data_IF_405059213580
#
_entry.id   IF_405059213580
#
_cell.length_a   1.000
_cell.length_b   1.000
_cell.length_c   1.000
_cell.angle_alpha   90.00
_cell.angle_beta   90.00
_cell.angle_gamma   90.00
#
_symmetry.space_group_name_H-M   'P 1'
#
loop_
_entity.id
_entity.type
_entity.pdbx_description
1 polymer ?
#
# COMPACT_ATOMS: atom_id res chain seq x y z
N UNK A 1 15.73 -4.52 -9.06
CA UNK A 1 15.53 -2.87 -8.79
C UNK A 1 15.23 -2.81 -7.40
N UNK A 2 15.90 -2.07 -6.21
CA UNK A 2 15.35 -2.47 -4.81
C UNK A 2 14.26 -1.54 -4.60
N UNK A 3 12.75 -2.06 -4.83
CA UNK A 3 11.50 -1.28 -4.26
C UNK A 3 11.43 -1.11 -3.35
N UNK A 4 11.97 -1.69 -2.32
CA UNK A 4 12.01 -1.77 -0.92
C UNK A 4 12.60 -0.39 -0.18
N UNK A 5 13.87 0.11 -0.91
CA UNK A 5 14.21 1.49 -0.36
C UNK A 5 14.41 2.58 -1.36
N UNK A 6 13.79 2.35 -2.38
CA UNK A 6 13.12 3.87 -3.20
C UNK A 6 12.44 4.66 -2.37
N UNK A 7 12.72 6.09 -2.51
CA UNK A 7 11.66 6.81 -2.84
C UNK A 7 11.05 7.37 -3.57
N UNK A 8 9.60 7.14 -3.24
CA UNK A 8 8.97 7.68 -4.58
C UNK A 8 8.01 9.31 -4.15
N UNK A 9 7.76 9.54 -5.65
CA UNK A 9 7.48 10.60 -5.07
C UNK A 9 5.46 10.91 -5.63
N UNK A 10 4.49 11.47 -4.97
CA UNK A 10 3.47 11.49 -5.17
C UNK A 10 3.31 12.47 -6.71
N UNK A 11 2.39 11.46 -7.38
CA UNK A 11 2.52 12.56 -8.87
C UNK A 11 1.20 13.00 -8.90
N UNK A 12 0.87 14.30 -9.23
CA UNK A 12 -0.26 15.10 -9.35
C UNK A 12 -1.59 14.44 -9.85
N UNK A 13 -1.61 13.81 -11.05
CA UNK A 13 -2.35 12.51 -11.60
C UNK A 13 -2.93 11.58 -9.96
N UNK A 14 -3.02 12.08 -9.12
CA UNK A 14 -3.35 11.17 -8.01
C UNK A 14 -4.59 11.74 -7.48
N UNK A 15 -5.81 10.53 -6.70
CA UNK A 15 -6.95 10.91 -6.71
C UNK A 15 -7.72 9.52 -5.89
N UNK A 16 -8.76 9.50 -5.60
CA UNK A 16 -9.78 8.57 -4.89
C UNK A 16 -9.37 7.16 -5.57
N UNK A 17 -9.41 7.41 -6.97
CA UNK A 17 -8.93 5.93 -7.21
C UNK A 17 -7.76 4.94 -7.23
N UNK A 18 -6.86 6.07 -7.26
CA UNK A 18 -5.25 5.42 -6.77
C UNK A 18 -4.13 6.63 -6.72
N UNK A 19 -3.05 6.43 -5.85
CA UNK A 19 -2.09 7.10 -5.59
C UNK A 19 -0.86 6.60 -6.82
N UNK A 20 -0.28 7.52 -7.83
CA UNK A 20 0.52 7.66 -8.10
C UNK A 20 1.84 8.18 -8.79
N UNK A 21 2.51 7.22 -8.77
CA UNK A 21 3.95 7.41 -7.83
C UNK A 21 5.03 7.59 -9.11
N UNK A 22 5.92 8.20 -9.03
CA UNK A 22 7.31 8.34 -9.84
C UNK A 22 8.12 7.98 -9.02
N UNK A 23 8.92 7.39 -9.56
CA UNK A 23 10.55 6.68 -8.93
C UNK A 23 11.34 6.15 -10.42
N UNK A 24 12.04 5.02 -9.90
CA UNK A 24 13.12 4.89 -10.85
C UNK A 24 11.93 3.60 -11.35
N UNK A 25 12.19 3.19 -13.21
CA UNK A 25 11.97 2.70 -13.84
C UNK A 25 12.13 0.94 -12.96
N UNK A 26 11.29 0.33 -13.39
CA UNK A 26 11.56 -1.10 -12.80
C UNK A 26 12.48 -1.78 -13.96
N UNK A 27 13.43 -2.80 -13.53
CA UNK A 27 13.63 -3.79 -14.14
C UNK A 27 13.28 -5.35 -14.45
N UNK A 28 12.58 -5.42 -15.67
CA UNK A 28 11.76 -6.04 -16.13
C UNK A 28 12.74 -7.52 -16.30
N UNK A 29 11.70 -8.43 -15.57
CA UNK A 29 13.03 -10.26 -15.73
C UNK A 29 12.30 -10.65 -17.30
N UNK A 30 11.44 -10.41 -18.00
CA UNK A 30 10.89 -11.02 -18.82
C UNK A 30 11.08 -9.93 -20.17
N UNK A 31 10.86 -10.30 -21.29
CA UNK A 31 10.79 -9.20 -22.40
C UNK A 31 9.39 -8.47 -22.87
N UNK A 32 8.14 -9.03 -22.36
CA UNK A 32 7.26 -9.04 -22.83
C UNK A 32 6.26 -9.75 -22.07
N UNK A 33 4.53 -9.27 -22.19
CA UNK A 33 3.20 -9.67 -21.04
C UNK A 33 2.98 -11.18 -21.97
N UNK A 34 3.49 -11.74 -23.12
CA UNK A 34 2.98 -12.49 -23.40
C UNK A 34 1.76 -12.23 -24.37
N UNK A 35 0.62 -13.30 -23.86
CA UNK A 35 -0.99 -13.41 -24.75
C UNK A 35 -1.64 -12.45 -23.54
N UNK A 36 -1.03 -11.79 -22.32
CA UNK A 36 -1.71 -10.87 -21.48
C UNK A 36 -1.41 -9.37 -22.29
N UNK A 37 -0.41 -9.38 -23.21
CA UNK A 37 -0.14 -7.71 -23.61
C UNK A 37 1.69 -7.80 -23.89
N UNK A 38 1.89 -6.45 -24.66
CA UNK A 38 3.31 -6.77 -24.78
C UNK A 38 4.37 -6.10 -23.98
N UNK A 39 3.95 -5.11 -23.08
CA UNK A 39 4.35 -4.41 -22.02
C UNK A 39 5.00 -5.71 -20.59
N UNK A 40 6.00 -5.90 -20.51
CA UNK A 40 6.94 -6.88 -19.47
C UNK A 40 5.61 -6.43 -18.11
N UNK A 41 5.11 -5.97 -17.94
CA UNK A 41 4.25 -5.82 -16.41
C UNK A 41 2.36 -6.24 -16.49
N UNK A 42 2.64 -6.64 -18.13
CA UNK A 42 0.83 -7.45 -18.53
C UNK A 42 1.24 -8.61 -18.09
N UNK A 43 -0.05 -9.43 -17.21
CA UNK A 43 -0.34 -10.66 -17.02
C UNK A 43 -2.02 -10.65 -17.37
N UNK A 44 -2.17 -12.11 -17.29
CA UNK A 44 -3.60 -12.21 -17.95
C UNK A 44 -4.69 -11.87 -16.18
N UNK A 45 -5.95 -11.07 -16.83
CA UNK A 45 -6.40 -10.11 -15.42
C UNK A 45 -6.75 -11.27 -14.37
N UNK A 46 -6.41 -10.48 -13.47
CA UNK A 46 -6.54 -10.96 -12.71
C UNK A 46 -7.26 -10.36 -11.36
N UNK A 47 -7.69 -10.32 -10.18
CA UNK A 47 -8.35 -10.10 -9.22
C UNK A 47 -6.92 -8.89 -8.37
N UNK A 48 -6.90 -7.50 -7.83
CA UNK A 48 -6.35 -6.86 -7.00
C UNK A 48 -7.09 -6.85 -5.72
N UNK A 49 -6.39 -6.56 -4.81
CA UNK A 49 -6.28 -6.36 -3.41
C UNK A 49 -6.41 -4.79 -3.41
N UNK A 50 -6.81 -4.38 -2.16
CA UNK A 50 -6.80 -2.96 -2.13
C UNK A 50 -5.47 -2.71 -1.11
N UNK A 51 -5.00 -1.19 -1.18
CA UNK A 51 -3.76 -0.86 -1.44
C UNK A 51 -2.95 -1.57 -2.24
N UNK A 52 -2.69 -2.31 -3.44
CA UNK A 52 -2.24 -2.88 -4.35
C UNK A 52 -0.75 -2.05 -5.00
N UNK A 53 0.01 -2.13 -5.00
CA UNK A 53 0.80 -1.46 -5.67
C UNK A 53 0.74 -1.88 -7.41
N UNK A 54 -0.06 -1.43 -7.86
CA UNK A 54 -0.06 -2.19 -9.48
C UNK A 54 1.01 -1.83 -10.53
N UNK A 55 1.77 -1.88 -11.12
CA UNK A 55 2.55 -1.08 -12.51
C UNK A 55 1.40 -1.74 -13.61
N UNK A 56 1.54 0.02 -14.11
CA UNK A 56 1.01 0.25 -15.12
C UNK A 56 1.74 0.60 -16.11
N UNK A 57 2.72 -0.56 -16.65
CA UNK A 57 3.62 -0.37 -17.20
C UNK A 57 4.80 0.12 -16.48
N UNK A 58 5.46 0.95 -16.57
CA UNK A 58 6.50 1.04 -15.72
C UNK A 58 6.05 2.60 -14.41
N UNK A 59 5.03 2.40 -14.04
CA UNK A 59 4.72 3.82 -13.50
C UNK A 59 4.14 3.00 -12.44
N UNK A 60 3.79 3.01 -11.45
CA UNK A 60 3.20 2.39 -10.00
C UNK A 60 2.56 2.89 -9.74
N UNK A 61 1.30 2.65 -9.26
CA UNK A 61 0.12 3.12 -8.43
C UNK A 61 -0.76 2.45 -7.94
N UNK A 62 -0.88 2.97 -6.07
CA UNK A 62 -1.28 2.38 -4.63
C UNK A 62 -2.95 2.70 -5.36
N UNK A 63 -3.30 1.11 -5.68
CA UNK A 63 -5.06 1.00 -6.07
C UNK A 63 -5.74 1.42 -4.57
N UNK A 64 -6.60 2.04 -4.34
CA UNK A 64 -7.44 2.92 -3.39
C UNK A 64 -8.49 2.64 -3.59
N UNK A 65 -9.54 3.09 -2.56
CA UNK A 65 -11.05 2.21 -2.08
C UNK A 65 -11.80 2.32 -3.22
N UNK A 66 -11.59 3.39 -4.59
CA UNK A 66 -12.02 3.82 -5.62
C UNK A 66 -11.28 3.24 -7.04
N UNK A 67 -10.41 2.74 -6.47
CA UNK A 67 -9.54 1.91 -7.31
C UNK A 67 -10.53 0.75 -8.55
N UNK A 68 -9.84 0.19 -9.40
CA UNK A 68 -9.76 -1.42 -10.02
C UNK A 68 -9.92 -2.36 -9.56
N UNK A 69 -10.55 -3.08 -9.05
CA UNK A 69 -10.41 -4.46 -8.32
C UNK A 69 -9.89 -5.58 -9.10
N UNK A 70 -9.67 -5.09 -10.86
CA UNK A 70 -9.01 -6.45 -11.29
C UNK A 70 -8.64 -5.61 -12.67
N UNK A 71 -7.51 -6.02 -12.96
CA UNK A 71 -7.15 -5.93 -14.18
C UNK A 71 -5.62 -6.81 -14.72
N UNK A 72 -5.17 -6.36 -15.96
CA UNK A 72 -3.72 -7.11 -16.32
C UNK A 72 -2.55 -6.71 -16.64
N UNK A 73 -2.49 -5.71 -14.69
CA UNK A 73 -1.06 -5.78 -14.27
C UNK A 73 -0.55 -6.27 -13.44
N UNK A 74 0.88 -6.58 -13.10
CA UNK A 74 1.45 -6.97 -11.59
C UNK A 74 1.36 -6.22 -10.89
N UNK A 75 0.90 -6.60 -9.36
CA UNK A 75 0.43 -6.21 -8.02
C UNK A 75 1.61 -7.40 -7.30
N UNK A 76 3.19 -6.23 -7.14
CA UNK A 76 3.93 -7.42 -6.55
C UNK A 76 3.86 -7.26 -5.16
N UNK A 77 3.44 -6.42 -4.59
CA UNK A 77 3.52 -6.19 -3.13
C UNK A 77 1.70 -4.94 -2.91
N UNK A 78 1.55 -5.45 -1.26
CA UNK A 78 -0.02 -5.01 -0.96
C UNK A 78 0.59 -4.21 0.45
N UNK A 79 -0.06 -2.64 0.15
CA UNK A 79 0.05 -2.11 2.00
C UNK A 79 -0.90 -2.67 2.94
N UNK A 80 -0.02 -3.06 3.99
CA UNK A 80 -0.77 -3.23 5.14
C UNK A 80 -2.54 -2.44 5.24
N UNK A 81 -3.69 -3.33 6.02
CA UNK A 81 -4.93 -2.06 5.92
C UNK A 81 -4.90 -0.84 6.94
N UNK A 82 -3.71 -1.92 7.79
CA UNK A 82 -2.98 -0.57 8.93
C UNK A 82 -2.69 0.79 8.63
N UNK A 83 -2.35 0.62 7.25
CA UNK A 83 -1.20 1.74 6.47
C UNK A 83 -2.56 2.70 6.16
N UNK A 84 -3.90 2.36 5.64
CA UNK A 84 -4.53 3.08 4.30
C UNK A 84 -4.85 4.33 4.75
N UNK A 85 -4.74 4.63 6.19
CA UNK A 85 -5.31 6.01 7.05
C UNK A 85 -4.17 7.01 6.10
N UNK A 86 -2.90 6.63 6.45
CA UNK A 86 -1.65 7.25 5.36
C UNK A 86 -1.34 7.31 4.34
N UNK A 87 -2.17 6.61 3.42
CA UNK A 87 -2.47 7.12 2.10
C UNK A 87 -3.41 7.94 1.52
N UNK A 88 -4.76 7.95 2.78
CA UNK A 88 -5.74 9.14 2.83
C UNK A 88 -4.79 10.29 2.92
N UNK A 89 -3.68 10.59 3.45
CA UNK A 89 -3.02 11.75 3.58
C UNK A 89 -2.00 12.35 3.05
N UNK A 90 -1.61 11.18 1.91
CA UNK A 90 -0.48 12.08 0.69
C UNK A 90 -1.40 13.25 -0.17
N UNK A 91 -0.31 13.71 -0.86
CA UNK A 91 -0.64 15.24 -1.24
C UNK A 91 0.42 14.80 -2.54
N UNK A 92 0.21 15.50 -3.67
CA UNK A 92 1.20 15.76 -4.81
C UNK A 92 2.51 16.01 -4.23
N UNK A 93 3.52 15.89 -4.37
CA UNK A 93 5.01 15.83 -4.15
C UNK A 93 5.49 15.43 -2.51
N UNK A 94 4.65 14.86 -1.79
CA UNK A 94 4.94 14.05 -0.86
C UNK A 94 6.16 12.85 -1.32
N UNK A 95 6.69 12.76 -0.50
CA UNK A 95 7.74 11.28 -0.48
C UNK A 95 7.26 10.19 0.32
N UNK A 96 7.10 8.90 -0.61
CA UNK A 96 7.11 8.04 0.46
C UNK A 96 8.07 6.93 0.07
N UNK A 97 8.32 5.95 1.45
CA UNK A 97 9.44 5.04 1.28
C UNK A 97 8.32 3.15 1.70
N UNK A 98 8.72 2.75 0.97
CA UNK A 98 7.91 1.55 1.34
C UNK A 98 8.81 0.61 1.94
N UNK A 99 8.34 -0.07 3.26
CA UNK A 99 9.02 -1.07 4.44
C UNK A 99 8.51 -2.51 4.15
N UNK A 100 9.26 -3.11 3.71
CA UNK A 100 8.88 -4.80 3.94
C UNK A 100 8.37 -5.09 4.86
N UNK A 101 7.21 -5.74 5.26
CA UNK A 101 6.80 -6.36 6.73
C UNK A 101 6.29 -8.18 6.30
N UNK A 102 6.56 -8.85 7.42
CA UNK A 102 5.99 -10.33 6.80
C UNK A 102 4.39 -10.25 7.89
N UNK A 103 3.26 -11.30 7.43
CA UNK A 103 2.25 -11.42 7.55
C UNK A 103 1.88 -11.21 9.17
N UNK A 104 2.57 -11.88 9.81
CA UNK A 104 2.85 -11.92 10.94
C UNK A 104 2.91 -10.39 12.20
N UNK A 105 3.76 -9.29 11.59
CA UNK A 105 4.07 -7.92 11.20
C UNK A 105 2.85 -7.32 11.01
N UNK A 106 2.08 -7.59 9.95
CA UNK A 106 0.93 -7.00 9.25
C UNK A 106 -0.61 -6.79 10.49
N UNK A 107 -0.31 -8.57 10.82
CA UNK A 107 -1.64 -8.76 11.81
C UNK A 107 -1.53 -8.26 13.22
N UNK A 108 0.12 -8.02 13.48
CA UNK A 108 -0.02 -7.42 15.05
C UNK A 108 0.01 -6.22 14.67
N UNK A 109 0.39 -5.05 13.73
CA UNK A 109 -0.33 -3.78 13.40
C UNK A 109 -1.71 -3.54 13.17
N UNK A 110 -2.45 -4.61 12.80
CA UNK A 110 -3.97 -4.26 12.87
C UNK A 110 -4.42 -4.78 14.15
N UNK A 111 -4.38 -5.50 14.84
CA UNK A 111 -4.47 -5.90 15.90
C UNK A 111 -4.52 -4.77 17.31
N UNK A 112 -3.10 -3.62 16.78
CA UNK A 112 -2.60 -2.39 17.63
C UNK A 112 -3.44 -1.27 17.28
N UNK A 113 -3.88 -1.24 16.28
CA UNK A 113 -5.04 -0.20 15.93
C UNK A 113 -6.06 -0.59 16.24
N UNK A 114 -6.83 -1.62 16.01
CA UNK A 114 -8.08 -2.09 16.67
C UNK A 114 -8.14 -2.12 18.34
N UNK A 115 -7.13 -2.27 19.06
CA UNK A 115 -6.93 -1.46 20.00
C UNK A 115 -7.00 -0.16 20.81
N UNK A 116 -6.22 0.57 20.03
CA UNK A 116 -6.32 1.64 19.79
C UNK A 116 -7.68 2.11 19.92
N UNK A 117 -8.59 1.98 18.54
CA UNK A 117 -9.84 2.44 18.08
C UNK A 117 -10.84 2.19 19.79
N UNK A 118 -10.80 0.74 19.93
CA UNK A 118 -11.79 0.17 20.80
C UNK A 118 -10.99 1.04 22.45
N UNK A 119 -10.22 1.40 22.79
CA UNK A 119 -9.45 2.32 23.99
C UNK A 119 -9.99 3.68 23.82
N UNK A 120 -10.33 4.21 22.12
CA UNK A 120 -11.00 5.59 22.02
C UNK A 120 -12.40 5.52 22.47
N UNK A 121 -12.78 4.56 22.00
CA UNK A 121 -14.12 3.88 22.29
C UNK A 121 -14.79 4.26 23.77
N UNK A 122 -14.19 3.56 24.27
CA UNK A 122 -14.30 3.29 25.77
C UNK A 122 -13.76 5.09 26.38
N UNK A 123 -13.26 5.67 26.21
CA UNK A 123 -13.04 6.90 27.01
C UNK A 123 -14.07 7.74 26.22
N UNK A 124 -15.00 7.37 24.91
CA UNK A 124 -16.47 8.34 25.17
C UNK A 124 -16.95 7.93 25.71
N UNK A 125 -17.35 6.54 25.63
CA UNK A 125 -18.67 6.14 26.51
C UNK A 125 -18.53 6.64 28.03
N UNK A 126 -16.90 6.45 28.69
CA UNK A 126 -16.67 7.06 30.29
C UNK A 126 -15.87 7.87 30.42
N UNK A 127 -16.05 9.13 30.50
CA UNK A 127 -15.28 10.13 30.51
C UNK A 127 -14.14 10.01 32.36
N UNK A 128 -14.23 9.48 32.59
CA UNK A 128 -13.73 9.41 34.11
C UNK A 128 -12.70 8.50 34.81
N UNK A 129 -12.38 7.04 33.54
CA UNK A 129 -11.44 6.17 34.15
C UNK A 129 -10.38 6.21 33.96
N UNK A 130 -9.31 5.78 34.47
CA UNK A 130 -8.00 5.63 34.07
C UNK A 130 -7.63 5.26 33.17
N UNK A 131 -7.56 4.89 31.88
CA UNK A 131 -7.20 4.33 30.71
C UNK A 131 -5.88 4.20 29.83
N UNK A 132 -4.45 3.70 30.39
CA UNK A 132 -3.09 3.68 29.83
C UNK A 132 -3.48 3.76 28.73
N UNK A 133 -2.40 5.00 28.05
CA UNK A 133 -2.21 5.55 26.60
C UNK A 133 -1.82 4.77 26.17
N UNK A 134 -2.12 4.06 24.96
CA UNK A 134 -1.58 3.49 23.63
C UNK A 134 -0.24 3.93 23.15
N UNK A 135 0.74 2.65 22.87
CA UNK A 135 1.65 3.50 21.85
C UNK A 135 1.46 4.26 20.68
N UNK A 136 2.36 5.40 20.50
CA UNK A 136 1.99 6.45 19.04
C UNK A 136 2.23 5.79 17.98
N UNK A 137 1.73 5.43 16.84
CA UNK A 137 1.95 5.05 15.49
C UNK A 137 2.93 6.08 15.29
N UNK A 138 4.56 5.46 14.68
CA UNK A 138 5.24 6.40 14.10
C UNK A 138 5.08 6.48 12.48
N UNK A 139 5.36 7.65 12.31
CA UNK A 139 5.37 8.24 10.51
C UNK A 139 4.99 8.49 9.60
N UNK A 140 4.02 9.31 9.47
CA UNK A 140 3.36 8.98 8.09
C UNK A 140 3.75 8.63 6.89
N UNK A 141 5.20 9.15 6.39
CA UNK A 141 6.24 8.31 5.56
C UNK A 141 6.38 7.41 5.32
N UNK A 142 6.14 6.35 5.96
CA UNK A 142 6.50 4.89 5.64
C UNK A 142 5.61 3.91 5.84
N UNK A 143 5.42 3.86 4.52
CA UNK A 143 4.22 2.79 4.17
C UNK A 143 4.33 1.30 4.36
N UNK A 144 4.30 0.12 5.35
CA UNK A 144 3.70 -0.97 5.67
C UNK A 144 3.58 -1.73 4.56
N UNK A 145 4.09 -2.64 3.71
CA UNK A 145 4.12 -3.76 2.47
C UNK A 145 4.27 -4.68 2.72
N UNK A 146 3.30 -6.44 2.59
CA UNK A 146 3.54 -7.35 2.64
C UNK A 146 3.35 -7.93 1.11
N UNK A 147 4.25 -9.11 1.12
CA UNK A 147 4.43 -10.15 0.07
C UNK A 147 3.38 -10.83 -0.27
N UNK A 148 2.12 -10.71 -0.99
CA UNK A 148 1.35 -12.29 -1.18
C UNK A 148 2.15 -12.91 -2.25
N UNK A 149 2.76 -13.68 -1.90
CA UNK A 149 3.41 -14.99 -2.83
C UNK A 149 2.29 -15.66 -3.26
N UNK A 150 2.44 -15.18 -4.76
CA UNK A 150 1.63 -16.08 -5.44
C UNK A 150 3.26 -15.94 -6.32
N UNK A 151 3.77 -17.23 -6.48
CA UNK A 151 4.93 -17.14 -7.06
C UNK A 151 4.11 -17.56 -8.46
N UNK A 152 4.59 -16.79 -9.41
CA UNK A 152 4.07 -16.88 -11.11
C UNK A 152 5.62 -17.30 -11.96
#
# INVERSE_FOLDING_TARGET
>A
MDLLNTKWKVHFSSNRMGIRLIGPRPKWKRLDGGEGGSHPSNIHDCGHALGSINFTGDMPIILTVEGPTQGGFVCPFTIISSDFWKIGQLKSGDTIIFKPIIINQALKHKKLINHYLNYIKKLLDYSSLNIPKPKHFNNINNLLLYNHYYSY
#
